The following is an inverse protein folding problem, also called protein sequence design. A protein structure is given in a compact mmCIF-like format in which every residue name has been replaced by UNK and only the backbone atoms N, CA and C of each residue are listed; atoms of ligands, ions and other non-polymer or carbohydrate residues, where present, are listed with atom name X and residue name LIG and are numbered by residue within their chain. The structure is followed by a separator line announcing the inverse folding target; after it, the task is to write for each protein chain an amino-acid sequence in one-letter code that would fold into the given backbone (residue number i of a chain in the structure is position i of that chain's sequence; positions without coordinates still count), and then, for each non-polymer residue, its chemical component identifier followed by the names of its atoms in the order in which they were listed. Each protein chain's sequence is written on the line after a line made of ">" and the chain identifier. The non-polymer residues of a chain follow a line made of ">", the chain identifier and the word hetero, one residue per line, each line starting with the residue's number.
data_IF_031631753347
#
_entry.id   IF_031631753347
#
_cell.length_a   1.000
_cell.length_b   1.000
_cell.length_c   1.000
_cell.angle_alpha   90.00
_cell.angle_beta   90.00
_cell.angle_gamma   90.00
#
_symmetry.space_group_name_H-M   'P 1'
#
loop_
_entity.id
_entity.type
_entity.pdbx_description
1 polymer ?
#
# COMPACT_ATOMS: atom_id res chain seq x y z
N UNK A 1 21.50 -28.82 44.60
CA UNK A 1 20.54 -28.41 43.58
C UNK A 1 20.88 -26.75 42.43
N UNK A 2 21.03 -26.09 43.20
CA UNK A 2 21.52 -24.98 42.95
C UNK A 2 22.64 -25.01 41.89
N UNK A 3 23.63 -25.81 42.06
CA UNK A 3 24.37 -26.41 41.20
C UNK A 3 24.42 -26.89 39.93
N UNK A 4 23.29 -27.56 39.86
CA UNK A 4 22.93 -28.24 39.03
C UNK A 4 21.79 -28.31 37.73
N UNK A 5 21.36 -26.87 38.05
CA UNK A 5 20.51 -26.12 37.68
C UNK A 5 21.54 -25.10 36.52
N UNK A 6 22.48 -24.55 37.83
CA UNK A 6 23.48 -23.44 36.88
C UNK A 6 24.13 -24.16 35.76
N UNK A 7 24.72 -25.45 36.06
CA UNK A 7 25.37 -26.25 34.84
C UNK A 7 24.59 -26.88 33.83
N UNK A 8 23.33 -26.97 34.12
CA UNK A 8 22.70 -27.23 32.50
C UNK A 8 22.15 -25.93 32.06
N UNK A 9 21.94 -24.81 32.70
CA UNK A 9 21.81 -23.91 31.99
C UNK A 9 22.67 -23.21 31.31
N UNK A 10 24.31 -23.36 31.49
CA UNK A 10 25.47 -23.29 30.49
C UNK A 10 25.67 -24.51 29.28
N UNK A 11 25.31 -25.59 29.92
CA UNK A 11 26.00 -26.68 29.03
C UNK A 11 24.33 -26.34 27.33
N UNK A 12 23.56 -26.03 28.08
CA UNK A 12 21.98 -25.38 27.08
C UNK A 12 23.22 -24.05 26.52
N UNK A 13 23.26 -23.03 27.01
CA UNK A 13 23.83 -22.06 26.03
C UNK A 13 25.22 -22.25 25.21
N UNK A 14 25.80 -22.91 25.78
CA UNK A 14 27.01 -23.19 25.24
C UNK A 14 26.37 -23.93 23.76
N UNK A 15 25.66 -25.01 23.95
CA UNK A 15 25.24 -25.38 22.48
C UNK A 15 24.50 -24.42 21.87
N UNK A 16 23.77 -23.76 22.10
CA UNK A 16 22.67 -22.50 21.19
C UNK A 16 24.22 -22.04 20.85
N UNK A 17 25.02 -21.20 21.20
CA UNK A 17 26.73 -20.39 20.48
C UNK A 17 27.18 -21.38 19.69
N UNK A 18 27.50 -22.89 19.80
CA UNK A 18 28.01 -23.27 18.63
C UNK A 18 26.63 -23.60 17.77
N UNK A 19 25.86 -23.81 18.00
CA UNK A 19 24.68 -23.76 16.76
C UNK A 19 24.78 -22.25 15.64
N UNK A 20 24.69 -21.19 16.44
CA UNK A 20 24.67 -19.76 15.93
C UNK A 20 25.74 -19.72 15.60
N UNK A 21 27.46 -19.93 15.56
CA UNK A 21 28.35 -19.94 14.63
C UNK A 21 28.67 -20.86 13.76
N UNK A 22 27.68 -22.41 13.83
CA UNK A 22 27.63 -23.27 12.67
C UNK A 22 27.13 -22.40 11.01
N UNK A 23 25.52 -21.83 11.75
CA UNK A 23 24.44 -21.41 11.26
C UNK A 23 24.96 -19.83 10.54
N UNK A 24 26.10 -19.13 11.35
CA UNK A 24 26.64 -18.23 10.68
C UNK A 24 27.62 -18.01 9.63
N UNK A 25 28.32 -19.30 9.88
CA UNK A 25 29.44 -19.60 8.48
C UNK A 25 28.81 -19.89 7.73
N UNK A 26 27.82 -20.86 7.46
CA UNK A 26 27.37 -21.51 6.12
C UNK A 26 26.09 -20.12 5.60
N UNK A 27 25.72 -19.22 6.50
CA UNK A 27 25.23 -18.01 5.45
C UNK A 27 26.39 -17.05 5.15
N UNK A 28 27.46 -16.86 5.60
CA UNK A 28 28.24 -16.51 5.47
C UNK A 28 28.93 -16.71 4.05
N UNK A 29 29.00 -18.61 3.59
CA UNK A 29 29.29 -19.24 2.56
C UNK A 29 28.30 -18.91 1.55
N UNK A 30 26.83 -18.78 2.05
CA UNK A 30 26.49 -18.97 0.98
C UNK A 30 26.05 -17.21 0.43
N UNK A 31 25.94 -16.22 1.01
CA UNK A 31 25.74 -15.09 0.81
C UNK A 31 27.25 -14.27 0.09
N UNK A 32 28.57 -15.14 0.64
CA UNK A 32 29.53 -14.80 -0.56
C UNK A 32 29.32 -15.04 -1.85
N UNK A 33 28.94 -16.43 -2.22
CA UNK A 33 28.56 -16.72 -3.30
C UNK A 33 27.06 -16.13 -3.99
N UNK A 34 26.54 -16.00 -3.21
CA UNK A 34 25.17 -14.99 -4.16
C UNK A 34 25.79 -13.37 -4.50
N UNK A 35 26.25 -13.24 -3.55
CA UNK A 35 26.50 -11.40 -4.01
C UNK A 35 27.87 -11.46 -4.79
N UNK A 36 29.16 -12.45 -4.71
CA UNK A 36 30.36 -12.22 -5.64
C UNK A 36 30.37 -11.70 -6.84
N UNK A 37 29.08 -12.16 -7.86
CA UNK A 37 28.65 -11.41 -8.78
C UNK A 37 28.10 -10.27 -9.13
N UNK A 38 27.12 -10.24 -7.65
CA UNK A 38 25.78 -8.75 -7.66
C UNK A 38 26.56 -7.97 -7.19
N UNK A 39 27.65 -7.78 -6.12
CA UNK A 39 27.66 -6.77 -5.63
C UNK A 39 29.52 -6.65 -5.51
N UNK A 40 29.94 -7.92 -5.79
CA UNK A 40 31.80 -7.71 -5.42
C UNK A 40 32.12 -7.29 -6.96
N UNK A 41 31.17 -7.20 -8.13
CA UNK A 41 31.84 -7.05 -9.42
C UNK A 41 31.36 -5.82 -9.95
N UNK A 42 31.18 -4.76 -10.52
CA UNK A 42 30.51 -3.83 -11.06
C UNK A 42 31.40 -3.07 -12.67
N UNK A 43 30.74 -3.20 -13.46
CA UNK A 43 30.93 -2.48 -14.53
C UNK A 43 31.10 -1.02 -14.32
N UNK A 44 31.92 -0.82 -14.72
CA UNK A 44 32.17 1.28 -14.79
C UNK A 44 32.64 1.74 -16.55
N UNK A 45 32.58 2.75 -16.89
CA UNK A 45 32.91 3.30 -18.08
C UNK A 45 34.21 4.03 -17.60
N UNK A 46 35.51 3.39 -18.44
CA UNK A 46 36.56 4.26 -18.44
C UNK A 46 36.84 5.49 -18.97
N UNK A 47 37.70 6.31 -19.04
CA UNK A 47 37.65 7.87 -19.45
C UNK A 47 37.50 7.78 -21.31
N UNK A 48 38.03 6.25 -21.82
CA UNK A 48 38.31 6.11 -22.87
C UNK A 48 36.68 5.36 -23.49
N UNK A 49 35.77 5.40 -23.12
CA UNK A 49 34.22 5.04 -22.73
C UNK A 49 34.26 3.22 -22.76
N UNK A 50 35.34 2.72 -22.30
CA UNK A 50 35.40 1.33 -22.38
C UNK A 50 35.23 0.60 -20.65
N UNK A 51 34.28 -0.39 -21.60
CA UNK A 51 33.86 -0.97 -20.11
C UNK A 51 34.88 -2.05 -19.80
N UNK A 52 35.25 -1.56 -18.23
CA UNK A 52 36.00 -2.08 -17.27
C UNK A 52 34.98 -2.75 -16.25
N UNK A 53 35.68 -3.67 -16.17
CA UNK A 53 35.46 -4.25 -14.51
C UNK A 53 36.46 -3.82 -13.16
N UNK A 54 34.92 -3.17 -12.41
CA UNK A 54 36.06 -3.06 -11.03
C UNK A 54 35.30 -3.39 -10.05
N UNK A 55 36.26 -3.92 -9.00
CA UNK A 55 36.42 -4.89 -8.34
C UNK A 55 35.71 -4.44 -6.83
N UNK A 56 35.18 -4.81 -6.05
CA UNK A 56 34.43 -3.85 -5.20
C UNK A 56 34.21 -4.88 -4.07
N UNK A 57 35.36 -5.41 -3.64
CA UNK A 57 35.66 -6.40 -2.26
C UNK A 57 35.55 -6.03 -0.83
N UNK A 58 35.97 -4.70 -0.92
CA UNK A 58 35.45 -4.10 0.20
C UNK A 58 33.49 -4.18 0.77
N UNK A 59 32.90 -3.67 -0.28
CA UNK A 59 31.50 -4.25 0.18
C UNK A 59 31.18 -5.47 0.27
N UNK A 60 31.31 -6.43 -0.96
CA UNK A 60 31.49 -7.70 -0.37
C UNK A 60 31.26 -8.90 0.72
N UNK A 61 32.49 -8.20 1.07
CA UNK A 61 33.05 -8.36 2.55
C UNK A 61 32.48 -7.94 3.98
N UNK A 62 31.45 -6.56 3.55
CA UNK A 62 30.63 -5.93 4.97
C UNK A 62 28.72 -6.75 3.80
N UNK A 63 28.69 -6.66 3.35
CA UNK A 63 27.36 -7.74 2.75
C UNK A 63 27.57 -9.46 3.84
N UNK A 64 28.69 -10.03 3.22
CA UNK A 64 28.71 -11.77 4.30
C UNK A 64 28.59 -11.22 5.71
N UNK A 65 29.94 -10.55 6.34
CA UNK A 65 29.75 -9.80 7.54
C UNK A 65 28.25 -9.67 8.24
N UNK A 66 27.85 -8.84 7.52
CA UNK A 66 26.04 -8.59 7.75
C UNK A 66 25.48 -9.98 7.72
N UNK A 67 25.34 -10.92 6.75
CA UNK A 67 24.61 -11.95 6.75
C UNK A 67 24.68 -12.81 7.64
N UNK A 68 26.31 -13.04 8.08
CA UNK A 68 27.24 -13.82 8.73
C UNK A 68 26.41 -13.65 10.15
N UNK A 69 26.64 -12.40 11.09
CA UNK A 69 26.66 -11.67 11.69
C UNK A 69 24.90 -11.55 12.57
N UNK A 70 24.16 -11.56 11.47
CA UNK A 70 22.75 -11.21 11.49
C UNK A 70 22.12 -12.24 12.03
N UNK A 71 22.71 -13.50 11.02
CA UNK A 71 22.40 -14.84 11.24
C UNK A 71 22.56 -15.33 12.61
N UNK A 72 23.65 -15.15 13.19
CA UNK A 72 24.78 -15.56 14.77
C UNK A 72 23.35 -14.61 15.70
N UNK A 73 23.07 -13.19 15.50
CA UNK A 73 22.22 -12.64 15.90
C UNK A 73 20.79 -13.42 16.40
N UNK A 74 20.30 -13.89 15.00
CA UNK A 74 18.81 -14.32 15.34
C UNK A 74 18.76 -15.82 16.20
N UNK A 75 19.84 -16.45 15.76
CA UNK A 75 19.75 -17.85 15.99
C UNK A 75 19.99 -18.31 17.85
N UNK A 76 21.09 -17.00 17.96
CA UNK A 76 21.25 -17.22 19.64
C UNK A 76 20.47 -16.16 20.73
N UNK A 77 19.81 -14.75 20.11
CA UNK A 77 19.04 -14.45 20.89
C UNK A 77 17.67 -14.21 20.47
N UNK A 78 17.78 -13.96 19.14
CA UNK A 78 15.99 -14.12 18.92
C UNK A 78 15.09 -15.42 18.86
N UNK A 79 15.75 -16.01 18.50
CA UNK A 79 15.18 -17.54 18.24
C UNK A 79 14.45 -18.10 19.98
N UNK A 80 15.51 -17.99 20.92
CA UNK A 80 15.30 -18.26 21.79
C UNK A 80 14.18 -17.68 22.54
N UNK A 81 14.66 -16.31 22.42
CA UNK A 81 13.30 -15.45 23.40
C UNK A 81 11.95 -15.72 22.65
N UNK A 82 11.96 -15.69 21.07
CA UNK A 82 10.77 -16.04 20.84
C UNK A 82 9.70 -17.07 20.96
N UNK A 83 10.50 -18.24 21.31
CA UNK A 83 9.84 -19.71 21.34
C UNK A 83 10.09 -19.41 22.70
N UNK A 84 10.64 -19.04 23.43
CA UNK A 84 10.59 -18.72 24.86
C UNK A 84 9.15 -18.18 25.00
N UNK A 85 8.79 -17.24 24.56
CA UNK A 85 7.58 -16.31 24.75
C UNK A 85 6.20 -17.08 24.27
N UNK A 86 6.22 -17.86 22.49
CA UNK A 86 5.59 -18.76 22.30
C UNK A 86 5.17 -20.01 23.36
N UNK A 87 6.10 -20.67 23.58
CA UNK A 87 5.89 -21.14 25.01
C UNK A 87 5.36 -20.92 26.39
N UNK A 88 5.62 -19.72 26.48
CA UNK A 88 5.14 -18.76 27.90
C UNK A 88 3.72 -18.58 27.31
N UNK A 89 3.30 -18.07 26.01
CA UNK A 89 1.69 -17.54 25.57
C UNK A 89 0.66 -19.29 25.51
N UNK A 90 1.64 -20.69 25.30
CA UNK A 90 1.17 -22.17 24.75
C UNK A 90 0.73 -22.37 26.26
N UNK A 91 1.45 -21.78 27.02
CA UNK A 91 0.90 -22.49 28.72
C UNK A 91 0.22 -21.67 29.56
N UNK A 92 0.02 -20.35 29.54
CA UNK A 92 -0.78 -19.82 29.74
C UNK A 92 -2.50 -19.43 29.21
N UNK A 93 -2.55 -20.18 28.01
CA UNK A 93 -3.97 -20.62 27.70
C UNK A 93 -4.96 -19.22 27.48
N UNK A 94 -4.42 -18.14 27.38
CA UNK A 94 -5.01 -16.92 26.93
C UNK A 94 -5.20 -16.46 25.78
N UNK A 95 -6.13 -17.23 25.16
CA UNK A 95 -7.42 -16.58 24.04
C UNK A 95 -6.83 -15.11 24.44
N UNK A 96 -6.36 -14.57 23.06
CA UNK A 96 -5.94 -12.99 22.79
C UNK A 96 -6.89 -12.45 23.05
N UNK A 97 -7.76 -12.32 23.68
CA UNK A 97 -8.85 -11.48 23.95
C UNK A 97 -8.44 -10.51 24.82
N UNK A 98 -7.47 -9.59 24.99
CA UNK A 98 -7.13 -8.08 25.44
C UNK A 98 -8.50 -7.89 25.62
N UNK A 99 -9.32 -7.84 26.88
CA UNK A 99 -10.74 -7.67 27.02
C UNK A 99 -10.65 -6.05 27.47
N UNK A 100 -9.20 -5.58 28.02
CA UNK A 100 -9.30 -4.06 27.57
C UNK A 100 -8.37 -3.50 26.54
N UNK A 101 -9.36 -2.93 25.69
CA UNK A 101 -8.95 -2.15 24.60
C UNK A 101 -8.01 -1.02 25.44
N UNK A 102 -6.83 -1.25 25.36
CA UNK A 102 -6.22 0.44 25.99
C UNK A 102 -6.32 1.59 25.81
N UNK A 103 -6.40 2.96 26.30
CA UNK A 103 -6.79 3.91 25.81
C UNK A 103 -6.36 4.40 24.65
N UNK A 104 -4.84 3.96 24.04
CA UNK A 104 -4.39 4.26 22.65
C UNK A 104 -5.17 3.88 21.75
N UNK A 105 -5.70 2.26 21.91
CA UNK A 105 -6.35 1.46 20.92
C UNK A 105 -7.75 1.76 20.50
N UNK A 106 -8.65 2.54 21.45
CA UNK A 106 -9.76 2.92 21.29
C UNK A 106 -9.03 4.38 21.12
N UNK A 107 -8.54 5.32 21.38
CA UNK A 107 -8.84 6.77 20.52
C UNK A 107 -7.50 7.05 19.75
N UNK A 108 -6.93 5.47 18.92
CA UNK A 108 -6.04 5.83 18.05
C UNK A 108 -6.52 6.58 16.73
N UNK A 109 -7.84 6.50 16.17
CA UNK A 109 -8.52 7.04 15.17
C UNK A 109 -8.84 8.40 15.11
N UNK A 110 -9.09 8.64 16.39
CA UNK A 110 -9.68 10.18 16.48
C UNK A 110 -8.30 10.76 16.73
N UNK A 111 -6.86 10.49 17.58
CA UNK A 111 -6.02 10.93 17.71
C UNK A 111 -5.29 10.83 16.18
N UNK A 112 -5.02 10.09 15.56
CA UNK A 112 -4.78 10.07 14.07
C UNK A 112 -5.39 11.38 13.37
N UNK A 113 -6.72 11.19 13.56
CA UNK A 113 -7.60 12.06 12.40
C UNK A 113 -7.27 13.83 12.97
N UNK A 114 -6.99 13.80 14.18
CA UNK A 114 -6.81 14.95 14.52
C UNK A 114 -4.87 15.61 14.15
N UNK A 115 -4.33 14.20 14.32
CA UNK A 115 -2.75 14.51 13.59
C UNK A 115 -2.33 14.73 12.12
N UNK A 116 -3.26 14.31 11.54
CA UNK A 116 -3.29 14.45 10.28
C UNK A 116 -4.42 15.63 10.04
N UNK A 117 -5.36 15.99 10.15
CA UNK A 117 -5.57 17.60 10.40
C UNK A 117 -4.88 18.55 10.68
N UNK A 118 -4.04 18.48 11.50
CA UNK A 118 -3.31 19.51 12.34
C UNK A 118 -1.57 19.44 11.40
N UNK A 119 -1.12 18.24 10.18
CA UNK A 119 -0.16 18.09 9.32
C UNK A 119 0.08 18.84 8.49
N UNK A 120 -0.66 19.48 7.39
CA UNK A 120 0.20 20.43 6.46
C UNK A 120 -0.16 22.01 7.70
N UNK A 121 -0.97 22.31 8.56
CA UNK A 121 -0.47 23.13 8.94
C UNK A 121 1.07 23.36 10.06
N UNK A 122 1.08 22.28 10.61
CA UNK A 122 2.44 22.07 10.94
C UNK A 122 3.74 21.99 10.31
N UNK A 123 3.57 21.73 9.32
CA UNK A 123 4.93 21.17 8.30
C UNK A 123 5.01 22.84 8.00
N UNK A 124 3.95 23.68 7.63
CA UNK A 124 3.95 24.78 7.05
C UNK A 124 4.95 25.35 7.85
N UNK A 125 4.43 25.79 9.27
CA UNK A 125 4.74 26.57 10.56
C UNK A 125 6.70 26.02 10.32
N UNK A 126 6.78 24.74 10.99
CA UNK A 126 8.15 24.07 10.35
C UNK A 126 9.02 24.01 9.80
N UNK A 127 8.31 23.70 8.37
CA UNK A 127 9.62 24.08 6.88
C UNK A 127 9.62 24.88 6.00
N UNK A 128 8.45 25.76 6.74
CA UNK A 128 8.04 26.73 5.71
C UNK A 128 7.52 26.57 4.43
N UNK A 129 6.92 27.81 3.79
CA UNK A 129 6.27 27.28 2.21
C UNK A 129 6.82 26.66 1.60
N UNK A 130 8.32 26.57 1.16
CA UNK A 130 8.99 26.23 -0.07
C UNK A 130 9.03 24.43 0.66
N UNK A 131 9.59 24.73 1.70
CA UNK A 131 9.14 22.85 2.53
C UNK A 131 8.57 22.10 2.61
N UNK A 132 7.35 23.26 2.97
CA UNK A 132 6.04 22.40 2.82
C UNK A 132 5.77 21.78 1.94
N UNK A 133 5.87 22.11 0.41
CA UNK A 133 5.46 21.65 -0.89
C UNK A 133 5.83 20.36 -0.73
N UNK A 134 7.05 19.77 -0.63
CA UNK A 134 7.66 18.22 -0.84
C UNK A 134 6.94 17.70 0.38
N UNK A 135 7.00 18.12 1.53
CA UNK A 135 5.95 17.32 2.89
C UNK A 135 4.75 17.29 2.74
N UNK A 136 4.27 18.18 2.13
CA UNK A 136 2.33 18.02 2.05
C UNK A 136 2.38 17.42 0.67
N UNK A 137 2.61 17.75 -0.44
CA UNK A 137 2.83 16.81 -1.89
C UNK A 137 2.82 15.42 -1.81
N UNK A 138 4.23 15.16 -1.75
CA UNK A 138 5.10 13.60 -1.87
C UNK A 138 4.69 12.72 -0.78
N UNK A 139 4.49 13.10 0.42
CA UNK A 139 4.41 12.17 2.14
C UNK A 139 2.38 12.62 2.07
N UNK A 140 2.07 13.57 2.10
CA UNK A 140 0.72 13.23 2.70
C UNK A 140 -0.05 13.33 1.25
N UNK A 141 0.01 13.78 0.53
CA UNK A 141 -0.99 13.62 -1.23
C UNK A 141 -1.32 12.19 -1.22
N UNK A 142 0.10 11.97 -1.53
CA UNK A 142 0.48 10.52 -2.25
C UNK A 142 0.28 9.48 -1.49
N UNK A 143 0.53 9.28 -0.11
CA UNK A 143 -0.01 8.36 1.08
C UNK A 143 -1.41 8.26 0.78
N UNK A 144 -2.22 9.40 0.70
CA UNK A 144 -3.85 9.45 1.20
C UNK A 144 -4.42 8.58 -0.22
N UNK A 145 -3.80 9.08 -1.74
CA UNK A 145 -4.12 8.44 -2.57
C UNK A 145 -4.24 7.14 -2.60
N UNK A 146 -2.84 6.14 -1.96
CA UNK A 146 -2.37 4.59 -1.98
C UNK A 146 -3.47 4.36 -1.09
N UNK A 147 -3.90 5.35 -0.17
CA UNK A 147 -4.83 4.81 1.27
C UNK A 147 -6.30 4.61 0.11
N UNK A 148 -6.66 5.64 -0.14
CA UNK A 148 -7.85 4.83 -0.59
C UNK A 148 -8.27 4.23 -2.26
N UNK A 149 -6.89 4.26 -3.11
CA UNK A 149 -6.95 3.07 -3.82
C UNK A 149 -7.24 1.98 -2.93
N UNK A 150 -6.32 1.73 -2.06
CA UNK A 150 -6.28 -0.21 -1.55
C UNK A 150 -7.55 0.10 -0.47
N UNK A 151 -7.92 1.02 -0.35
CA UNK A 151 -9.72 0.71 0.74
C UNK A 151 -10.81 0.15 -0.99
N UNK A 152 -10.14 0.97 -1.94
CA UNK A 152 -10.96 0.36 -3.22
C UNK A 152 -10.92 -0.32 -3.57
N UNK A 153 -9.88 -1.18 -3.62
CA UNK A 153 -9.13 -2.70 -3.85
C UNK A 153 -9.60 -3.78 -2.65
N UNK A 154 -9.58 -2.95 -1.30
CA UNK A 154 -10.08 -4.01 -0.22
C UNK A 154 -11.54 -4.58 -0.46
N UNK A 155 -12.43 -3.66 -1.09
CA UNK A 155 -13.69 -4.36 -1.24
C UNK A 155 -13.74 -5.35 -2.33
N UNK A 156 -13.01 -5.41 -3.25
CA UNK A 156 -12.61 -6.96 -3.74
C UNK A 156 -12.06 -7.89 -3.68
N UNK A 157 -10.82 -7.29 -3.04
CA UNK A 157 -10.14 -8.73 -2.94
C UNK A 157 -10.30 -9.00 -1.02
N UNK A 158 -10.84 -7.74 0.13
CA UNK A 158 -10.90 -7.91 1.41
C UNK A 158 -12.23 -8.40 1.98
N UNK A 159 -13.42 -7.86 0.94
CA UNK A 159 -14.33 -8.33 1.32
C UNK A 159 -15.43 -9.36 0.63
N UNK A 160 -15.03 -8.99 -0.46
CA UNK A 160 -15.86 -10.29 -1.63
C UNK A 160 -15.27 -11.35 -1.96
N UNK A 161 -13.65 -11.75 -2.07
CA UNK A 161 -12.64 -12.73 -2.03
C UNK A 161 -11.96 -12.41 -3.44
N UNK A 162 -12.19 -11.59 -4.05
CA UNK A 162 -11.98 -12.05 -5.30
C UNK A 162 -10.51 -11.07 -6.00
N UNK A 163 -9.70 -12.16 -6.77
CA UNK A 163 -8.08 -11.45 -6.88
C UNK A 163 -8.47 -10.58 -7.88
N UNK A 164 -7.84 -9.50 -7.73
CA UNK A 164 -8.00 -8.45 -8.69
C UNK A 164 -6.56 -7.81 -8.95
N UNK A 165 -5.58 -8.49 -9.66
CA UNK A 165 -4.22 -8.06 -10.30
C UNK A 165 -4.23 -6.49 -11.20
N UNK A 166 -5.42 -6.45 -12.07
CA UNK A 166 -5.70 -5.37 -12.77
C UNK A 166 -6.57 -3.66 -12.57
N UNK A 167 -6.40 -4.07 -10.99
CA UNK A 167 -7.11 -2.72 -10.09
C UNK A 167 -6.44 -1.37 -10.65
N UNK A 168 -5.19 -1.20 -11.01
CA UNK A 168 -4.60 0.32 -11.43
C UNK A 168 -5.32 0.49 -13.43
N UNK A 169 -6.00 -0.78 -13.98
CA UNK A 169 -6.96 -0.05 -14.63
C UNK A 169 -8.11 0.88 -14.61
N UNK A 170 -8.72 0.47 -13.56
CA UNK A 170 -9.91 1.53 -12.60
C UNK A 170 -8.94 3.11 -12.40
N UNK A 171 -7.60 2.46 -12.03
CA UNK A 171 -7.17 3.98 -11.73
C UNK A 171 -6.72 5.23 -12.66
N UNK A 172 -6.48 3.90 -13.95
CA UNK A 172 -6.16 4.74 -15.31
C UNK A 172 -7.28 5.26 -15.65
N UNK A 173 -8.10 4.40 -16.14
CA UNK A 173 -9.71 4.86 -16.20
C UNK A 173 -9.89 6.02 -15.82
N UNK A 174 -10.31 6.14 -14.43
CA UNK A 174 -10.26 8.01 -13.80
C UNK A 174 -9.49 8.83 -13.96
N UNK A 175 -8.36 8.61 -14.41
CA UNK A 175 -7.47 9.61 -14.81
C UNK A 175 -7.58 10.60 -16.13
N UNK A 176 -7.71 8.78 -16.97
CA UNK A 176 -8.16 9.42 -18.33
C UNK A 176 -9.46 10.35 -19.07
N UNK A 177 -10.57 9.73 -17.59
CA UNK A 177 -11.61 10.25 -17.97
C UNK A 177 -11.49 11.72 -17.65
N UNK A 178 -11.20 12.00 -16.14
CA UNK A 178 -10.85 13.24 -15.87
C UNK A 178 -10.49 14.12 -17.02
N UNK A 179 -8.92 13.48 -16.81
CA UNK A 179 -8.05 14.63 -18.33
C UNK A 179 -8.84 14.80 -19.27
N UNK A 180 -9.19 13.62 -20.27
CA UNK A 180 -10.07 13.99 -21.34
C UNK A 180 -11.38 14.99 -21.35
N UNK A 181 -12.21 14.69 -20.09
CA UNK A 181 -13.52 15.74 -19.92
C UNK A 181 -13.26 17.11 -19.47
N UNK A 182 -12.13 17.06 -19.02
CA UNK A 182 -12.03 18.38 -18.69
C UNK A 182 -11.14 19.12 -19.82
N UNK A 183 -10.38 18.73 -20.64
CA UNK A 183 -9.11 19.11 -22.03
C UNK A 183 -10.65 19.49 -22.77
N UNK A 184 -11.53 18.85 -23.45
CA UNK A 184 -12.34 19.10 -23.80
C UNK A 184 -13.90 19.94 -23.66
N UNK A 185 -14.37 19.47 -22.80
CA UNK A 185 -15.63 20.29 -22.02
C UNK A 185 -15.27 21.02 -21.20
N UNK A 186 -14.52 21.66 -20.48
CA UNK A 186 -14.23 22.43 -19.07
C UNK A 186 -14.51 22.58 -18.69
N UNK A 187 -15.32 21.57 -17.84
CA UNK A 187 -16.35 20.73 -17.06
C UNK A 187 -15.42 21.33 -15.56
N UNK A 188 -16.09 21.11 -14.87
CA UNK A 188 -15.63 21.59 -13.24
C UNK A 188 -14.39 20.59 -12.84
N UNK A 189 -13.94 20.60 -12.12
CA UNK A 189 -13.31 19.46 -10.63
C UNK A 189 -14.34 18.32 -10.17
N UNK A 190 -15.46 19.51 -9.62
CA UNK A 190 -16.78 18.95 -8.84
C UNK A 190 -17.49 18.01 -9.74
N UNK A 191 -17.57 18.37 -10.92
CA UNK A 191 -18.33 17.58 -11.70
C UNK A 191 -17.68 16.15 -12.26
N UNK A 192 -16.41 16.66 -12.61
CA UNK A 192 -15.76 15.64 -13.03
C UNK A 192 -14.94 14.62 -12.44
N UNK A 193 -14.88 14.54 -11.09
CA UNK A 193 -14.86 13.91 -9.81
C UNK A 193 -15.82 12.66 -9.81
N UNK A 194 -16.95 12.92 -9.46
CA UNK A 194 -18.03 12.07 -9.43
C UNK A 194 -18.32 11.07 -10.86
N UNK A 195 -18.44 11.74 -11.89
CA UNK A 195 -18.65 11.01 -13.58
C UNK A 195 -17.04 10.19 -13.52
N UNK A 196 -16.13 10.60 -13.08
CA UNK A 196 -14.80 9.96 -13.36
C UNK A 196 -15.19 8.66 -12.48
N UNK A 197 -15.61 8.68 -11.36
CA UNK A 197 -15.70 7.27 -10.74
C UNK A 197 -16.88 6.42 -10.95
N UNK A 198 -18.28 6.79 -11.42
CA UNK A 198 -19.29 6.52 -12.32
C UNK A 198 -18.63 5.87 -13.50
N UNK A 199 -17.44 6.67 -14.50
CA UNK A 199 -17.25 5.88 -15.68
C UNK A 199 -16.30 4.60 -15.43
N UNK A 200 -15.31 4.61 -13.96
CA UNK A 200 -14.58 3.99 -13.47
C UNK A 200 -15.39 2.32 -13.43
N UNK A 201 -16.98 2.46 -12.26
CA UNK A 201 -17.79 1.89 -11.80
C UNK A 201 -18.41 1.07 -12.98
N UNK A 202 -18.91 1.60 -14.39
CA UNK A 202 -19.26 0.97 -15.89
C UNK A 202 -18.05 0.14 -16.10
N UNK A 203 -16.95 0.22 -16.25
CA UNK A 203 -15.95 -0.03 -16.25
C UNK A 203 -15.55 -1.56 -15.69
N UNK A 204 -16.07 -0.85 -14.46
CA UNK A 204 -16.07 -2.08 -13.48
C UNK A 204 -17.05 -3.64 -13.29
N UNK A 205 -17.68 -3.03 -13.97
CA UNK A 205 -19.06 -4.02 -14.75
C UNK A 205 -18.66 -4.76 -15.70
N UNK A 206 -18.69 -3.69 -16.73
CA UNK A 206 -17.90 -4.24 -18.11
C UNK A 206 -17.18 -5.18 -17.70
N UNK A 207 -16.00 -5.12 -16.86
CA UNK A 207 -14.94 -6.20 -16.37
C UNK A 207 -15.82 -7.30 -15.54
N UNK A 208 -16.20 -7.16 -14.88
CA UNK A 208 -17.13 -8.41 -14.42
C UNK A 208 -17.76 -9.28 -15.20
N UNK A 209 -18.66 -8.77 -16.12
CA UNK A 209 -18.85 -9.63 -16.53
C UNK A 209 -18.59 -11.09 -17.40
N UNK A 210 -17.57 -10.66 -17.97
CA UNK A 210 -16.25 -12.59 -18.70
C UNK A 210 -15.82 -12.50 -17.31
N UNK A 211 -15.50 -12.40 -16.32
CA UNK A 211 -14.88 -12.93 -15.20
C UNK A 211 -15.86 -13.48 -14.27
N UNK A 212 -17.19 -13.56 -14.38
CA UNK A 212 -18.64 -14.20 -13.89
C UNK A 212 -18.16 -15.97 -13.36
N UNK A 213 -17.40 -16.06 -14.66
CA UNK A 213 -17.03 -17.65 -14.74
C UNK A 213 -16.23 -18.28 -14.23
N UNK A 214 -15.05 -17.45 -13.96
CA UNK A 214 -13.72 -17.52 -13.31
C UNK A 214 -13.92 -17.50 -12.22
N UNK A 215 -12.42 -18.62 -11.37
CA UNK A 215 -12.19 -18.83 -10.22
C UNK A 215 -10.68 -18.44 -9.54
N UNK A 216 -10.58 -18.44 -8.69
CA UNK A 216 -8.92 -18.40 -7.82
C UNK A 216 -8.04 -17.70 -9.05
N UNK A 217 -7.32 -18.32 -9.52
CA UNK A 217 -6.08 -18.14 -10.08
C UNK A 217 -6.54 -17.25 -11.49
N UNK A 218 -7.28 -18.01 -12.38
CA UNK A 218 -7.79 -18.02 -13.41
C UNK A 218 -8.54 -16.53 -13.81
N UNK A 219 -9.07 -15.97 -12.28
CA UNK A 219 -9.76 -14.37 -12.20
C UNK A 219 -8.95 -13.51 -12.18
N UNK A 220 -7.77 -13.86 -11.52
CA UNK A 220 -6.16 -12.89 -10.88
C UNK A 220 -5.50 -12.78 -12.80
N UNK A 221 -5.39 -13.69 -13.54
CA UNK A 221 -5.16 -13.91 -14.72
C UNK A 221 -5.60 -12.52 -16.11
N UNK A 222 -7.13 -12.95 -15.48
CA UNK A 222 -8.53 -12.10 -16.53
C UNK A 222 -7.75 -11.02 -15.93
N UNK A 223 -8.00 -10.39 -14.74
CA UNK A 223 -7.93 -8.81 -14.29
C UNK A 223 -6.48 -8.33 -14.69
N UNK A 224 -5.40 -8.93 -14.58
CA UNK A 224 -4.07 -8.38 -14.95
C UNK A 224 -4.37 -8.33 -16.45
N UNK A 225 -4.79 -9.10 -17.51
CA UNK A 225 -4.62 -9.09 -18.73
C UNK A 225 -5.70 -7.80 -19.13
N UNK A 226 -6.97 -7.47 -18.59
CA UNK A 226 -7.47 -6.48 -18.97
C UNK A 226 -6.89 -5.06 -18.56
N UNK A 227 -6.03 -5.43 -17.21
CA UNK A 227 -4.85 -4.24 -17.43
C UNK A 227 -3.98 -3.61 -17.99
N UNK A 228 -3.41 -4.75 -18.55
CA UNK A 228 -2.44 -4.67 -19.70
C UNK A 228 -3.33 -4.01 -20.80
N UNK A 229 -4.49 -4.63 -21.33
CA UNK A 229 -5.17 -4.03 -22.19
C UNK A 229 -5.54 -2.79 -22.10
N UNK A 230 -6.04 -2.27 -20.84
CA UNK A 230 -6.47 -0.98 -21.09
C UNK A 230 -5.49 -0.10 -21.07
N UNK A 231 -3.93 -0.28 -20.61
CA UNK A 231 -2.86 0.23 -21.05
C UNK A 231 -1.92 0.10 -22.31
N UNK A 232 -2.44 -0.34 -23.19
CA UNK A 232 -2.03 -1.00 -24.25
C UNK A 232 -3.27 -0.18 -24.97
N UNK A 233 -4.15 0.01 -25.27
CA UNK A 233 -5.18 0.86 -25.98
C UNK A 233 -4.93 2.39 -25.40
N UNK A 234 -4.50 2.74 -24.25
CA UNK A 234 -4.06 4.32 -24.14
C UNK A 234 -2.87 4.57 -24.71
N UNK A 235 -2.32 3.78 -25.32
CA UNK A 235 -0.89 4.19 -25.57
C UNK A 235 -0.93 4.16 -27.03
N UNK A 236 -2.20 3.00 -28.20
CA UNK A 236 -2.22 3.01 -29.40
C UNK A 236 -3.27 4.23 -29.80
N UNK A 237 -3.71 4.31 -28.81
CA UNK A 237 -4.92 5.31 -29.54
C UNK A 237 -5.06 6.74 -29.48
N UNK A 238 -4.01 6.81 -30.18
CA UNK A 238 -2.93 7.97 -30.42
C UNK A 238 -4.46 9.37 -30.34
N UNK A 239 -5.11 9.14 -31.50
CA UNK A 239 -6.16 10.54 -31.51
C UNK A 239 -6.74 10.84 -30.55
N UNK A 240 -7.22 9.59 -29.27
CA UNK A 240 -7.63 10.10 -28.30
C UNK A 240 -7.35 10.57 -27.04
N UNK A 241 -5.98 9.87 -26.68
CA UNK A 241 -5.04 9.54 -25.38
C UNK A 241 -3.93 10.29 -25.61
N UNK A 242 -3.42 10.95 -26.92
CA UNK A 242 -2.27 11.18 -27.49
C UNK A 242 -1.03 10.22 -27.04
N UNK A 243 -1.76 8.95 -27.27
CA UNK A 243 -0.59 7.87 -26.70
C UNK A 243 0.74 8.34 -25.70
N UNK A 244 1.63 7.71 -25.85
CA UNK A 244 2.54 8.20 -25.23
C UNK A 244 3.19 9.58 -24.56
N UNK A 245 3.01 10.17 -25.04
CA UNK A 245 2.77 11.72 -24.87
C UNK A 245 2.29 12.35 -23.69
N UNK A 246 1.15 11.29 -23.24
CA UNK A 246 0.01 11.69 -22.74
C UNK A 246 -1.06 12.88 -23.02
N UNK A 247 -1.80 13.80 -21.69
CA UNK A 247 -2.32 14.64 -21.40
C UNK A 247 -1.89 15.49 -20.56
N UNK A 248 -1.16 16.84 -21.26
CA UNK A 248 -0.83 17.91 -20.30
C UNK A 248 -1.45 18.80 -20.34
N UNK A 249 -1.28 20.34 -19.27
CA UNK A 249 -1.89 20.97 -19.12
C UNK A 249 -3.50 20.94 -18.74
N UNK A 250 -4.20 19.90 -17.93
CA UNK A 250 -5.08 19.72 -17.21
C UNK A 250 -5.19 20.96 -16.39
N UNK A 251 -6.72 21.27 -16.26
CA UNK A 251 -7.08 22.30 -15.60
C UNK A 251 -6.89 22.41 -13.80
N UNK A 252 -6.41 22.70 -13.08
CA UNK A 252 -6.27 22.70 -11.72
C UNK A 252 -7.50 22.93 -10.91
N UNK A 253 -8.01 21.87 -10.18
CA UNK A 253 -9.05 21.65 -8.93
C UNK A 253 -9.35 23.16 -8.76
N UNK A 254 -10.35 23.51 -8.84
CA UNK A 254 -10.72 24.78 -8.21
C UNK A 254 -12.19 24.72 -6.83
N UNK A 255 -11.77 25.69 -5.78
CA UNK A 255 -13.04 25.85 -4.37
C UNK A 255 -13.86 26.12 -5.08
N UNK A 256 -14.68 25.41 -5.67
CA UNK A 256 -16.21 25.97 -6.04
C UNK A 256 -16.51 27.23 -7.12
N UNK A 257 -15.16 27.16 -7.49
CA UNK A 257 -15.23 28.60 -8.69
C UNK A 257 -14.25 29.35 -8.51
N UNK A 258 -13.22 29.34 -6.84
CA UNK A 258 -12.44 30.43 -6.60
C UNK A 258 -11.01 29.53 -7.44
N UNK A 259 -10.19 30.27 -8.22
CA UNK A 259 -8.95 30.09 -8.65
C UNK A 259 -8.25 29.96 -7.91
N UNK A 260 -6.94 28.96 -7.74
CA UNK A 260 -5.54 28.60 -7.21
C UNK A 260 -4.59 30.10 -8.03
N UNK A 261 -5.25 30.45 -8.88
CA UNK A 261 -4.13 31.55 -9.46
C UNK A 261 -4.25 32.99 -9.03
N UNK A 262 -3.37 34.14 -10.01
CA UNK A 262 -2.61 35.40 -9.07
C UNK A 262 -4.16 36.04 -10.06
N UNK A 263 -5.05 35.68 -10.29
CA UNK A 263 -6.46 36.62 -10.53
C UNK A 263 -7.12 37.48 -9.67
N UNK A 264 -8.22 38.09 -9.96
CA UNK A 264 -8.47 39.04 -8.86
C UNK A 264 -9.34 38.41 -8.38
N UNK A 265 -10.16 37.24 -8.29
CA UNK A 265 -11.17 36.65 -7.40
C UNK A 265 -9.81 35.21 -7.40
N UNK A 266 -8.90 34.91 -7.27
CA UNK A 266 -7.89 33.94 -6.79
C UNK A 266 -7.78 34.14 -5.24
N UNK A 267 -7.98 32.79 -5.06
CA UNK A 267 -7.84 32.65 -3.36
C UNK A 267 -6.27 33.20 -2.26
N UNK A 268 -6.11 33.45 -2.78
CA UNK A 268 -4.64 34.67 -2.14
C UNK A 268 -4.86 35.75 -1.64
N UNK A 269 -5.18 35.98 -2.74
CA UNK A 269 -6.15 37.96 -2.96
C UNK A 269 -7.40 37.74 -1.90
N UNK A 270 -8.23 36.84 -2.18
CA UNK A 270 -9.05 36.78 -1.18
C UNK A 270 -9.36 36.93 0.01
N UNK A 271 -8.04 36.29 0.84
CA UNK A 271 -7.92 35.92 1.91
C UNK A 271 -6.59 37.06 2.37
N UNK A 272 -6.37 37.89 1.58
CA UNK A 272 -4.82 38.71 1.90
C UNK A 272 -4.08 38.04 2.43
N UNK A 273 -3.68 36.83 1.88
CA UNK A 273 -2.55 35.59 1.89
C UNK A 273 -1.31 36.53 0.80
N UNK A 274 -0.11 35.74 1.02
CA UNK A 274 0.93 36.05 0.23
C UNK A 274 1.30 34.55 -0.76
N UNK A 275 0.53 35.36 -1.78
CA UNK A 275 1.07 34.25 -3.20
C UNK A 275 1.95 33.19 -3.00
N UNK A 276 1.33 31.67 -2.76
CA UNK A 276 1.85 30.56 -2.68
C UNK A 276 1.81 29.54 -3.43
N UNK A 277 2.38 28.72 -3.62
CA UNK A 277 1.41 27.27 -4.31
C UNK A 277 1.74 26.60 -3.37
N UNK A 278 2.23 26.69 -2.00
CA UNK A 278 1.77 26.21 -0.78
C UNK A 278 0.17 25.77 -0.64
N UNK A 279 -0.46 26.66 -0.76
CA UNK A 279 -2.17 26.73 -0.53
C UNK A 279 -2.73 25.92 -1.27
N UNK A 280 -2.51 25.97 -2.51
CA UNK A 280 -3.08 24.84 -3.52
C UNK A 280 -2.80 23.25 -3.06
N UNK A 281 -1.25 23.18 -2.86
CA UNK A 281 -0.85 21.30 -2.14
C UNK A 281 -2.01 21.42 -0.60
N UNK A 282 -2.28 22.31 -0.09
CA UNK A 282 -3.07 22.18 1.43
C UNK A 282 -4.72 21.75 1.00
N UNK A 283 -5.08 22.54 0.10
CA UNK A 283 -6.39 22.50 -0.61
C UNK A 283 -6.53 20.85 -0.98
N UNK A 284 -5.42 20.66 -1.37
CA UNK A 284 -5.67 19.54 -1.99
C UNK A 284 -5.23 18.41 -0.87
N UNK A 285 -4.43 18.65 0.14
CA UNK A 285 -4.67 17.64 1.00
C UNK A 285 -6.06 17.47 1.55
N UNK A 286 -6.31 18.50 2.26
CA UNK A 286 -7.54 18.64 2.77
C UNK A 286 -8.81 17.78 1.92
N UNK A 287 -8.98 18.36 0.77
CA UNK A 287 -9.85 18.04 -0.02
C UNK A 287 -9.93 15.74 -0.52
N UNK A 288 -8.53 15.38 -0.40
CA UNK A 288 -8.17 14.19 -0.53
C UNK A 288 -8.31 13.55 0.88
N UNK A 289 -8.29 14.07 1.89
CA UNK A 289 -8.19 13.21 3.39
C UNK A 289 -9.96 13.27 3.28
N UNK A 290 -10.80 14.41 3.05
CA UNK A 290 -12.12 14.58 2.76
C UNK A 290 -12.93 13.29 1.83
N UNK A 291 -11.90 13.03 0.89
CA UNK A 291 -12.43 11.90 0.29
C UNK A 291 -11.90 10.54 0.62
N UNK A 292 -11.09 10.66 1.29
CA UNK A 292 -10.64 8.97 2.08
C UNK A 292 -11.60 8.94 3.30
N UNK A 293 -12.09 9.98 3.83
CA UNK A 293 -13.07 10.03 5.15
C UNK A 293 -14.38 9.75 4.56
N UNK A 294 -14.87 10.18 3.42
CA UNK A 294 -15.97 9.68 2.41
C UNK A 294 -15.81 8.00 2.28
N UNK A 295 -14.88 7.79 1.66
CA UNK A 295 -14.66 6.59 1.36
C UNK A 295 -14.61 5.29 2.28
N UNK A 296 -14.18 6.06 3.77
CA UNK A 296 -13.80 5.11 4.67
C UNK A 296 -15.46 4.71 5.73
N UNK A 297 -15.71 6.00 5.62
CA UNK A 297 -17.20 6.25 6.01
C UNK A 297 -18.59 5.45 5.02
N UNK A 298 -18.41 5.43 3.62
CA UNK A 298 -18.97 4.19 2.59
C UNK A 298 -19.14 3.07 2.49
N UNK A 299 -17.62 2.42 3.04
CA UNK A 299 -17.04 1.20 3.46
C UNK A 299 -17.59 0.61 4.65
N UNK A 300 -17.45 1.34 5.76
CA UNK A 300 -17.89 0.66 6.30
C UNK A 300 -19.65 0.82 6.84
N UNK A 301 -20.27 1.97 6.46
CA UNK A 301 -21.61 1.64 6.28
C UNK A 301 -22.29 0.28 5.22
N UNK A 302 -21.41 0.17 4.05
CA UNK A 302 -21.54 -1.11 3.02
C UNK A 302 -21.56 -2.30 3.73
N UNK A 303 -20.26 -2.44 4.32
CA UNK A 303 -20.62 -3.67 5.17
C UNK A 303 -21.38 -3.84 6.73
N UNK A 304 -22.21 -3.30 6.57
CA UNK A 304 -23.07 -2.81 7.61
C UNK A 304 -24.19 -3.90 7.07
N UNK A 305 -24.21 -3.44 5.73
CA UNK A 305 -25.64 -3.36 4.71
C UNK A 305 -25.63 -5.17 4.22
N UNK A 306 -26.53 -5.40 3.47
CA UNK A 306 -26.87 -6.72 3.05
C UNK A 306 -25.75 -6.97 2.23
N UNK A 307 -25.49 -6.29 1.24
CA UNK A 307 -24.73 -6.10 0.29
C UNK A 307 -23.28 -6.65 0.37
N UNK A 308 -22.61 -5.88 1.59
CA UNK A 308 -21.28 -5.87 2.11
C UNK A 308 -21.46 -7.22 3.20
N UNK A 309 -22.40 -7.70 3.51
CA UNK A 309 -22.80 -8.74 4.21
C UNK A 309 -22.57 -10.08 3.09
N UNK A 310 -23.39 -10.16 1.99
CA UNK A 310 -22.86 -11.54 0.82
C UNK A 310 -21.60 -11.04 0.54
N UNK A 311 -20.92 -9.96 -0.08
CA UNK A 311 -19.78 -10.31 0.04
C UNK A 311 -19.08 -11.08 0.67
N UNK A 312 -19.21 -10.74 2.21
CA UNK A 312 -18.01 -11.21 3.26
C UNK A 312 -18.98 -12.98 3.09
N UNK A 313 -20.22 -13.24 2.85
CA UNK A 313 -20.48 -14.37 2.90
C UNK A 313 -20.25 -15.42 1.05
N UNK A 314 -20.02 -15.20 0.71
CA UNK A 314 -19.79 -15.25 -0.58
C UNK A 314 -17.96 -15.67 -0.66
N UNK A 315 -17.31 -15.12 -0.01
CA UNK A 315 -15.58 -15.08 0.19
C UNK A 315 -15.45 -16.37 0.73
N UNK A 316 -16.28 -16.67 1.66
CA UNK A 316 -16.16 -18.08 2.25
C UNK A 316 -16.50 -19.19 1.94
N UNK A 317 -17.83 -19.17 1.24
CA UNK A 317 -18.66 -20.16 0.46
C UNK A 317 -19.31 -19.76 -0.37
N UNK A 318 -18.90 -19.31 -1.71
CA UNK A 318 -19.95 -19.09 -3.35
C UNK A 318 -21.17 -20.09 -3.49
N UNK A 319 -20.57 -21.52 -3.26
CA UNK A 319 -21.79 -22.79 -3.24
C UNK A 319 -22.66 -22.60 -2.65
N UNK A 320 -22.17 -22.60 -0.77
CA UNK A 320 -23.28 -22.33 -0.04
C UNK A 320 -24.17 -20.94 -0.30
N UNK A 321 -23.95 -20.01 -0.58
CA UNK A 321 -24.34 -18.25 -0.89
C UNK A 321 -25.07 -18.60 -1.93
N UNK A 322 -25.09 -19.59 -3.06
CA UNK A 322 -26.37 -19.94 -4.34
C UNK A 322 -26.89 -20.65 -3.56
N UNK A 323 -27.01 -21.49 -2.51
CA UNK A 323 -28.43 -22.77 -2.34
C UNK A 323 -29.55 -21.78 -0.99
N UNK A 324 -28.77 -20.62 -0.54
CA UNK A 324 -29.49 -19.82 0.34
C UNK A 324 -30.16 -19.05 -0.60
N UNK A 325 -30.17 -19.10 -2.18
CA UNK A 325 -30.92 -18.16 -3.09
C UNK A 325 -30.20 -16.26 -3.31
N UNK A 326 -28.55 -16.52 -2.53
CA UNK A 326 -28.02 -15.49 -2.96
C UNK A 326 -27.14 -15.25 -4.74
N UNK A 327 -27.72 -14.09 -5.41
CA UNK A 327 -27.42 -13.52 -6.68
C UNK A 327 -26.11 -13.61 -6.64
N UNK A 328 -24.74 -14.60 -6.94
CA UNK A 328 -23.65 -14.53 -6.95
C UNK A 328 -22.78 -13.49 -8.16
N UNK A 329 -23.54 -13.16 -9.10
CA UNK A 329 -23.54 -12.87 -10.26
C UNK A 329 -23.58 -10.72 -9.55
N UNK A 330 -24.77 -10.63 -9.62
CA UNK A 330 -24.73 -9.20 -8.76
C UNK A 330 -24.04 -8.80 -7.75
N UNK A 331 -23.78 -9.80 -6.71
CA UNK A 331 -22.85 -10.17 -5.43
C UNK A 331 -21.51 -9.39 -6.21
N UNK A 332 -20.24 -10.21 -7.08
CA UNK A 332 -19.42 -9.70 -7.92
C UNK A 332 -19.42 -8.77 -8.57
N UNK A 333 -20.54 -8.59 -9.66
CA UNK A 333 -20.54 -6.80 -10.46
C UNK A 333 -20.84 -5.70 -9.15
N UNK A 334 -21.17 -6.15 -8.41
CA UNK A 334 -20.95 -4.80 -7.35
C UNK A 334 -20.03 -4.70 -6.65
N UNK A 335 -19.32 -5.47 -6.29
CA UNK A 335 -17.85 -5.78 -5.42
C UNK A 335 -17.12 -4.59 -6.43
N UNK A 336 -16.72 -5.32 -7.98
CA UNK A 336 -16.13 -4.86 -8.86
C UNK A 336 -16.43 -3.38 -9.02
N UNK A 337 -17.82 -2.65 -9.27
CA UNK A 337 -17.97 -1.73 -9.75
C UNK A 337 -17.98 -0.50 -8.21
N UNK A 338 -18.27 -0.76 -7.34
CA UNK A 338 -17.44 -0.06 -6.16
C UNK A 338 -16.12 -0.18 -6.05
N UNK A 339 -15.69 -1.26 -5.69
CA UNK A 339 -14.10 -1.00 -6.00
C UNK A 339 -13.55 0.11 -7.01
N UNK A 340 -13.59 -0.55 -8.17
CA UNK A 340 -13.37 0.26 -9.28
C UNK A 340 -13.86 1.83 -9.77
N UNK A 341 -15.27 1.99 -8.40
CA UNK A 341 -15.56 3.57 -8.53
C UNK A 341 -14.50 4.30 -7.78
N UNK A 342 -13.89 3.81 -6.32
CA UNK A 342 -12.94 4.35 -5.30
C UNK A 342 -11.88 4.30 -6.26
N UNK A 343 -11.41 3.26 -7.14
CA UNK A 343 -10.11 3.57 -8.41
C UNK A 343 -10.17 4.39 -9.08
N UNK A 344 -11.29 4.97 -9.85
CA UNK A 344 -11.45 6.26 -10.26
C UNK A 344 -11.54 7.58 -9.70
N UNK A 345 -12.04 7.80 -8.44
CA UNK A 345 -11.49 8.54 -7.95
C UNK A 345 -10.75 9.06 -7.59
N UNK A 346 -9.38 8.09 -7.30
CA UNK A 346 -8.03 8.29 -7.06
C UNK A 346 -7.48 8.61 -8.16
N UNK A 347 -7.70 8.28 -9.14
CA UNK A 347 -7.64 8.13 -10.43
C UNK A 347 -7.71 10.28 -11.05
N UNK A 348 -9.17 10.61 -11.17
CA UNK A 348 -9.14 11.73 -11.14
C UNK A 348 -8.83 12.54 -9.93
N UNK A 349 -8.46 12.45 -8.93
CA UNK A 349 -7.35 13.47 -8.45
C UNK A 349 -5.94 13.57 -8.65
N UNK A 350 -5.93 12.26 -8.77
CA UNK A 350 -4.43 11.56 -9.44
C UNK A 350 -4.03 13.05 -10.41
N UNK A 351 -4.99 12.46 -11.94
CA UNK A 351 -4.68 13.83 -12.71
C UNK A 351 -5.35 14.87 -12.29
N UNK A 352 -5.96 15.70 -11.37
CA UNK A 352 -6.26 17.31 -10.94
C UNK A 352 -4.44 17.38 -10.11
N UNK A 353 -3.90 16.89 -9.62
CA UNK A 353 -2.84 16.82 -8.45
C UNK A 353 -1.63 17.48 -9.46
N UNK A 354 -1.99 16.49 -10.70
CA UNK A 354 -0.34 16.46 -11.49
C UNK A 354 -0.25 16.96 -12.98
N UNK A 355 -1.89 17.14 -12.56
CA UNK A 355 -1.97 18.66 -14.19
C UNK A 355 -1.64 17.58 -15.75
N UNK A 356 -1.12 16.24 -15.30
CA UNK A 356 -0.69 15.86 -16.56
C UNK A 356 -1.03 14.33 -16.10
N UNK A 357 -1.29 13.44 -16.98
CA UNK A 357 -1.35 11.84 -17.51
C UNK A 357 -0.76 11.41 -18.06
N UNK A 358 0.16 10.35 -18.22
CA UNK A 358 0.78 9.17 -19.10
C UNK A 358 0.12 8.29 -18.81
N UNK A 359 0.19 7.28 -19.55
CA UNK A 359 0.44 6.02 -19.51
C UNK A 359 1.44 4.94 -18.58
N UNK A 360 2.97 5.58 -18.60
CA UNK A 360 3.56 4.85 -17.99
C UNK A 360 3.33 5.01 -16.62
N UNK A 361 2.22 5.81 -15.92
CA UNK A 361 1.74 6.14 -14.33
C UNK A 361 1.25 4.85 -14.14
N UNK A 362 0.97 3.43 -14.61
CA UNK A 362 -0.42 2.82 -14.50
C UNK A 362 -0.16 1.74 -15.05
N UNK A 363 1.58 1.16 -14.77
CA UNK A 363 1.98 -0.05 -14.98
C UNK A 363 1.53 -1.10 -13.94
N UNK A 364 1.34 -2.52 -14.02
CA UNK A 364 1.10 -3.65 -13.56
C UNK A 364 1.81 -3.36 -12.19
N UNK A 365 3.29 -2.83 -11.99
CA UNK A 365 3.79 -2.46 -10.67
C UNK A 365 2.84 -2.01 -9.93
N UNK A 366 2.41 -0.89 -10.19
CA UNK A 366 2.04 0.14 -9.11
C UNK A 366 0.66 -0.52 -8.75
N UNK A 367 -0.06 -1.42 -9.58
CA UNK A 367 -1.40 -2.41 -8.96
C UNK A 367 -0.84 -3.64 -7.97
N UNK A 368 0.72 -4.20 -8.09
CA UNK A 368 0.89 -4.96 -7.27
C UNK A 368 1.31 -4.25 -5.77
N UNK A 369 1.69 -2.80 -5.92
CA UNK A 369 2.18 -2.10 -5.07
C UNK A 369 0.81 -1.81 -4.15
N UNK A 370 -0.27 -1.58 -4.78
CA UNK A 370 -1.93 -1.27 -4.18
C UNK A 370 -2.44 -2.65 -3.30
N UNK A 371 -1.98 -3.82 -4.16
CA UNK A 371 -2.23 -5.08 -3.63
C UNK A 371 -1.35 -5.65 -2.28
N UNK A 372 -0.34 -4.95 -1.98
CA UNK A 372 0.68 -5.32 -1.15
C UNK A 372 0.42 -4.65 0.27
N UNK A 373 -0.20 -3.22 -0.06
CA UNK A 373 -0.89 -2.48 0.75
C UNK A 373 -2.29 -2.92 1.23
N UNK A 374 -2.89 -3.72 0.62
CA UNK A 374 -3.72 -4.56 1.30
C UNK A 374 -3.38 -5.62 2.21
N UNK A 375 -2.42 -6.54 1.08
CA UNK A 375 -2.37 -7.88 1.91
C UNK A 375 -1.43 -7.63 3.60
N UNK A 376 -0.51 -6.22 2.96
CA UNK A 376 0.30 -5.94 4.38
C UNK A 376 -0.13 -5.58 5.53
N UNK A 377 -1.52 -4.37 5.16
CA UNK A 377 -2.62 -4.19 6.05
C UNK A 377 -3.30 -5.38 6.93
N UNK A 378 -3.62 -5.92 6.52
CA UNK A 378 -4.44 -7.50 6.77
C UNK A 378 -5.98 -6.95 5.78
N UNK A 379 -6.40 -8.15 4.85
CA UNK A 379 -7.75 -8.08 4.19
C UNK A 379 -8.67 -7.73 5.12
N UNK A 380 -9.56 -7.19 4.51
CA UNK A 380 -10.77 -6.50 5.02
C UNK A 380 -10.66 -5.63 6.61
N UNK A 381 -9.12 -4.76 7.37
CA UNK A 381 -9.21 -4.34 7.77
C UNK A 381 -8.77 -2.52 7.39
N UNK A 382 -9.68 -1.55 7.27
CA UNK A 382 -9.17 -0.15 6.83
C UNK A 382 -8.06 -0.11 7.66
N UNK A 383 -7.94 0.47 9.17
CA UNK A 383 -6.78 1.27 9.84
C UNK A 383 -5.55 0.35 9.67
N UNK A 384 -5.60 -0.90 9.05
CA UNK A 384 -4.48 -1.60 8.91
C UNK A 384 -3.67 -1.19 7.73
N UNK A 385 -4.68 -0.98 6.76
CA UNK A 385 -4.36 -0.98 5.04
C UNK A 385 -3.60 1.21 5.36
N UNK A 386 -4.52 1.32 6.14
CA UNK A 386 -4.02 2.92 6.37
C UNK A 386 -2.62 3.11 6.82
N UNK A 387 -2.38 2.34 7.48
CA UNK A 387 -1.09 1.94 8.38
C UNK A 387 0.12 1.56 7.17
N UNK A 388 -0.47 0.59 6.76
CA UNK A 388 0.49 -0.38 5.36
C UNK A 388 1.09 0.69 4.71
N UNK A 389 -0.11 1.85 4.07
CA UNK A 389 -0.14 2.38 2.75
C UNK A 389 1.57 3.88 3.50
N UNK A 390 0.85 4.09 4.80
CA UNK A 390 2.04 4.97 5.65
C UNK A 390 3.08 4.48 5.43
N UNK A 391 3.76 3.34 5.95
CA UNK A 391 4.72 2.15 6.05
C UNK A 391 5.44 2.45 4.85
N UNK A 392 4.90 1.97 3.89
CA UNK A 392 5.01 1.28 2.82
C UNK A 392 5.50 2.66 1.95
N UNK A 393 4.55 3.66 1.65
CA UNK A 393 4.84 4.42 0.75
C UNK A 393 5.52 5.77 1.56
N UNK A 394 5.29 5.95 2.46
CA UNK A 394 5.78 6.39 3.20
C UNK A 394 7.40 6.15 3.66
N UNK A 395 7.41 5.31 4.18
CA UNK A 395 8.73 4.47 3.73
C UNK A 395 9.82 4.81 2.49
N UNK A 396 9.27 4.38 1.59
CA UNK A 396 9.85 4.69 0.48
C UNK A 396 10.40 5.87 -0.31
N UNK A 397 9.21 7.07 0.67
CA UNK A 397 9.50 8.42 0.09
C UNK A 397 10.38 9.25 1.32
N UNK A 398 10.87 8.15 2.64
CA UNK A 398 11.78 9.03 3.42
C UNK A 398 13.12 8.26 2.68
N UNK A 399 12.97 7.04 2.38
CA UNK A 399 14.29 6.82 2.11
C UNK A 399 14.82 7.44 0.87
N UNK A 400 14.47 8.54 -0.16
CA UNK A 400 14.62 9.41 -0.98
C UNK A 400 15.42 10.38 -0.19
N UNK A 401 14.98 10.36 0.91
CA UNK A 401 15.24 11.61 1.64
C UNK A 401 16.84 10.98 2.52
N UNK A 402 17.05 10.21 2.53
CA UNK A 402 17.82 10.14 2.55
C UNK A 402 19.52 10.12 2.67
N UNK A 403 19.58 11.14 2.46
CA UNK A 403 21.15 11.60 2.50
C UNK A 403 22.30 10.90 2.96
N UNK A 404 22.44 10.45 4.28
CA UNK A 404 23.23 9.56 5.21
C UNK A 404 23.36 8.67 4.29
N UNK A 405 22.53 7.56 3.31
CA UNK A 405 22.79 6.50 2.70
C UNK A 405 23.71 6.59 1.77
N UNK A 406 23.85 7.97 0.73
CA UNK A 406 24.79 8.47 -0.10
C UNK A 406 26.28 8.47 0.56
N UNK A 407 26.60 9.18 1.89
CA UNK A 407 27.28 8.98 3.01
C UNK A 407 28.21 8.15 3.07
N UNK A 408 27.14 6.26 3.41
CA UNK A 408 27.87 5.14 3.91
C UNK A 408 28.18 4.54 2.31
N UNK A 409 27.51 4.66 1.54
CA UNK A 409 27.44 3.98 -0.02
C UNK A 409 27.99 4.58 -0.94
N UNK A 410 28.43 5.79 -0.87
CA UNK A 410 29.09 6.43 -1.98
C UNK A 410 27.77 7.50 -2.59
N UNK A 411 28.77 8.92 -3.61
CA UNK A 411 27.84 9.26 -3.83
C UNK A 411 26.95 9.24 -5.24
N UNK A 412 27.93 8.30 -5.87
CA UNK A 412 26.83 7.20 -7.01
C UNK A 412 25.29 6.65 -6.53
N UNK A 413 25.69 6.41 -5.44
CA UNK A 413 24.33 5.45 -4.63
C UNK A 413 23.06 6.49 -4.70
N UNK A 414 22.06 5.70 -5.73
CA UNK A 414 20.76 6.55 -5.58
C UNK A 414 19.54 5.51 -4.98
N UNK A 415 19.08 6.02 -3.80
CA UNK A 415 18.04 5.40 -3.13
C UNK A 415 16.75 4.78 -4.07
N UNK A 416 16.54 6.23 -5.11
CA UNK A 416 15.90 5.45 -5.95
C UNK A 416 15.56 4.58 -6.24
N UNK A 417 16.69 3.98 -7.16
CA UNK A 417 16.77 2.65 -7.77
C UNK A 417 16.43 1.22 -6.52
N UNK A 418 16.92 1.24 -5.16
CA UNK A 418 16.75 0.35 -4.69
C UNK A 418 15.17 -0.01 -4.08
N UNK A 419 14.31 1.23 -4.02
CA UNK A 419 13.31 1.33 -3.50
C UNK A 419 12.09 0.01 -3.64
N UNK A 420 12.14 -0.48 -4.53
CA UNK A 420 11.33 -2.37 -5.06
C UNK A 420 12.11 -3.16 -4.36
N UNK A 421 13.72 -2.85 -4.09
CA UNK A 421 14.45 -4.09 -3.21
C UNK A 421 14.02 -4.03 -1.76
N UNK A 422 13.93 -2.97 -1.21
CA UNK A 422 13.18 -2.43 0.01
C UNK A 422 11.75 -2.65 0.14
N UNK A 423 11.15 -2.62 -0.78
CA UNK A 423 9.52 -2.95 -0.68
C UNK A 423 9.35 -4.50 -0.78
N UNK A 424 10.22 -5.21 -1.61
CA UNK A 424 9.80 -6.37 -1.53
C UNK A 424 10.70 -7.45 -0.28
N UNK A 425 11.45 -6.77 0.16
CA UNK A 425 12.23 -6.93 1.64
C UNK A 425 11.58 -6.87 2.51
N UNK A 426 10.42 -5.77 2.60
CA UNK A 426 9.87 -5.30 3.59
C UNK A 426 8.47 -6.38 3.90
N UNK A 427 7.83 -6.35 2.41
CA UNK A 427 6.84 -7.64 2.65
C UNK A 427 7.30 -9.04 3.19
N UNK A 428 8.10 -9.52 2.80
CA UNK A 428 8.93 -11.00 3.19
C UNK A 428 8.84 -10.58 4.73
N UNK A 429 9.88 -9.43 4.85
CA UNK A 429 10.10 -9.82 6.57
C UNK A 429 8.46 -9.29 7.37
N UNK A 430 7.65 -8.89 6.62
CA UNK A 430 6.24 -9.07 7.27
C UNK A 430 5.31 -10.07 7.29
N UNK A 431 5.35 -10.81 5.96
CA UNK A 431 4.92 -11.76 6.14
C UNK A 431 5.77 -13.22 6.65
N UNK A 432 6.66 -12.87 7.32
CA UNK A 432 7.48 -13.84 8.30
C UNK A 432 7.11 -13.16 9.83
N UNK A 433 6.81 -12.26 9.80
CA UNK A 433 6.23 -11.53 11.53
C UNK A 433 4.78 -11.75 11.86
N UNK A 434 4.40 -11.31 10.78
CA UNK A 434 2.65 -11.27 11.03
C UNK A 434 2.22 -11.64 9.56
N UNK A 435 1.59 -12.65 9.05
CA UNK A 435 1.21 -13.78 8.52
C UNK A 435 -0.11 -12.61 8.05
N UNK A 436 -0.51 -12.54 8.61
CA UNK A 436 -2.01 -12.01 8.36
C UNK A 436 -2.13 -9.82 8.34
N UNK A 437 -1.33 -9.48 8.09
CA UNK A 437 -1.23 -8.13 8.09
C UNK A 437 -1.22 -7.45 9.62
N UNK A 438 -0.88 -6.03 9.41
CA UNK A 438 -0.59 -5.17 11.13
C UNK A 438 -1.81 -5.72 11.49
N UNK A 439 -2.90 -5.85 11.29
CA UNK A 439 -4.18 -5.66 11.92
C UNK A 439 -4.90 -6.90 11.81
N UNK A 440 -4.46 -7.85 12.22
CA UNK A 440 -5.00 -9.16 11.81
C UNK A 440 -6.14 -10.06 12.77
N UNK A 441 -6.23 -8.89 13.00
CA UNK A 441 -7.74 -9.53 14.32
C UNK A 441 -8.94 -9.18 12.93
N UNK A 442 -10.14 -10.31 12.67
CA UNK A 442 -11.25 -10.19 11.78
C UNK A 442 -12.27 -10.18 13.53
N UNK A 443 -13.21 -9.10 13.99
CA UNK A 443 -14.10 -8.85 14.03
C UNK A 443 -15.56 -9.40 13.24
N UNK A 444 -15.90 -10.54 13.23
CA UNK A 444 -17.20 -11.01 12.67
C UNK A 444 -18.81 -10.21 12.44
N UNK A 445 -18.94 -9.74 11.49
CA UNK A 445 -19.92 -8.95 11.27
C UNK A 445 -21.09 -9.44 12.18
N UNK A 446 -21.15 -10.93 12.07
CA UNK A 446 -22.73 -11.15 12.87
C UNK A 446 -22.33 -12.41 13.76
N UNK A 447 -22.67 -12.06 14.97
CA UNK A 447 -22.78 -13.24 16.20
C UNK A 447 -24.31 -13.80 16.57
N UNK A 448 -24.30 -15.08 16.36
CA UNK A 448 -25.51 -15.49 16.95
C UNK A 448 -26.23 -15.39 18.74
N UNK A 449 -25.39 -15.78 19.72
CA UNK A 449 -25.22 -15.04 20.81
C UNK A 449 -24.12 -14.19 21.47
N UNK A 450 -22.86 -14.01 21.30
CA UNK A 450 -21.79 -13.63 22.07
C UNK A 450 -20.99 -12.98 20.91
N UNK A 451 -20.05 -11.69 21.14
CA UNK A 451 -19.22 -11.23 20.48
C UNK A 451 -18.10 -11.97 20.39
N UNK A 452 -17.85 -12.77 19.76
CA UNK A 452 -16.40 -13.52 19.90
C UNK A 452 -15.39 -12.96 18.70
N UNK A 453 -14.01 -12.63 19.49
CA UNK A 453 -13.20 -12.35 18.49
C UNK A 453 -12.28 -13.64 18.16
N UNK A 454 -12.45 -14.07 16.51
CA UNK A 454 -11.71 -15.26 15.99
C UNK A 454 -10.66 -14.83 16.04
N UNK A 455 -9.79 -15.90 16.94
CA UNK A 455 -8.57 -15.97 16.57
C UNK A 455 -8.15 -16.27 15.42
N UNK A 456 -7.47 -15.54 14.54
CA UNK A 456 -6.99 -16.12 13.16
C UNK A 456 -6.84 -17.57 13.01
N UNK A 457 -6.07 -18.04 13.92
CA UNK A 457 -5.74 -19.56 13.73
C UNK A 457 -6.70 -20.42 13.22
N UNK A 458 -8.42 -20.02 13.61
CA UNK A 458 -9.15 -20.65 13.59
C UNK A 458 -9.85 -20.20 11.80
N UNK A 459 -9.36 -19.22 11.25
CA UNK A 459 -9.86 -18.84 10.24
C UNK A 459 -9.06 -19.75 8.53
N UNK A 460 -8.03 -19.99 9.11
CA UNK A 460 -7.29 -20.72 7.93
C UNK A 460 -7.61 -22.09 8.12
N UNK A 461 -9.05 -23.29 8.68
CA UNK A 461 -9.13 -24.13 8.70
C UNK A 461 -11.02 -24.04 8.07
N UNK A 462 -11.28 -23.02 7.57
CA UNK A 462 -12.65 -22.86 7.71
C UNK A 462 -13.59 -23.03 8.81
N UNK A 463 -13.39 -22.77 10.20
CA UNK A 463 -14.05 -23.63 10.86
C UNK A 463 -14.00 -21.78 12.06
N UNK A 464 -14.57 -21.03 11.18
CA UNK A 464 -14.72 -19.59 11.66
C UNK A 464 -16.60 -19.26 12.33
#
# INVERSE_FOLDING_TARGET
>A
MENAVRSADKSANAGLVQKGIKEALFAALISFGMFVLYVGLKTDQNISNELIIVQRWGLLAIFVAIAAVGRFLTVVFLRPHLDARKLAKARSGELDISTEKGFFHTHFLKIALIALLLYPVFIYAVAGPQGSLKWVDNFGIQILIYVMLAWGLNIVVGLAGLLDLGYVAFYAIGAYSYALLSSYFGLSFWVLLPLSGILAALWGVILGFPVLRLRGDYLAIVTLAFGEIIRLVIINWTDLTKGTFGISGIPKATLFGIPFDASAGGFAKLFHLPMSSAYYKIFLFYLILALCMLTAYVTIRLRRMPIGRAWEAMREDEIACRSLGINTVTTKLTAFATGAMFGGFAGSFFAARQGFVSPESFVFLESAVILAIVVLGGMGSLTGIAIAAIVMVGGTELLREMAFLKMIFGPDFTPELYRMLLFGLAMVVVMLIKPRGFVGSREPTAFLKERKAVSGSFTKEGHG
#
